data_IF_229062976289
#
_entry.id   IF_229062976289
#
_cell.length_a   1.000
_cell.length_b   1.000
_cell.length_c   1.000
_cell.angle_alpha   90.00
_cell.angle_beta   90.00
_cell.angle_gamma   90.00
#
_symmetry.space_group_name_H-M   'P 1'
#
loop_
_entity.id
_entity.type
_entity.pdbx_description
1 polymer ?
#
# COMPACT_ATOMS: atom_id res chain seq x y z
N UNK A 1 -0.32 0.32 32.10
CA UNK A 1 0.12 -0.83 31.07
C UNK A 1 0.04 0.02 29.33
N UNK A 2 -1.24 0.95 29.51
CA UNK A 2 -1.24 1.22 27.81
C UNK A 2 -0.28 2.55 27.43
N UNK A 3 0.25 3.12 28.51
CA UNK A 3 0.84 4.68 28.39
C UNK A 3 2.28 3.51 27.14
N UNK A 4 2.72 2.79 27.94
CA UNK A 4 4.02 1.42 27.35
C UNK A 4 3.92 1.47 26.02
N UNK A 5 2.77 1.12 25.91
CA UNK A 5 2.67 0.25 23.93
C UNK A 5 2.70 1.58 23.19
N UNK A 6 2.05 2.66 23.67
CA UNK A 6 1.84 4.17 22.76
C UNK A 6 3.17 4.51 22.58
N UNK A 7 3.95 4.76 23.54
CA UNK A 7 5.51 5.03 22.99
C UNK A 7 6.84 4.16 22.34
N UNK A 8 6.41 2.70 22.38
CA UNK A 8 6.75 1.49 21.88
C UNK A 8 6.32 1.65 19.87
N UNK A 9 5.17 2.19 20.27
CA UNK A 9 4.09 2.66 18.48
C UNK A 9 5.27 3.87 17.99
N UNK A 10 5.40 4.83 18.58
CA UNK A 10 5.85 5.82 18.29
C UNK A 10 7.50 5.96 17.85
N UNK A 11 8.17 4.94 19.28
CA UNK A 11 9.68 4.94 18.64
C UNK A 11 9.91 3.98 17.42
N UNK A 12 8.95 3.06 17.34
CA UNK A 12 8.82 2.38 15.66
C UNK A 12 8.78 3.09 14.95
N UNK A 13 7.17 4.20 15.05
CA UNK A 13 7.21 5.10 13.47
C UNK A 13 8.02 5.98 13.77
N UNK A 14 9.06 6.31 14.45
CA UNK A 14 9.85 7.48 14.32
C UNK A 14 11.83 6.89 13.98
N UNK A 15 11.84 5.15 14.29
CA UNK A 15 12.61 4.19 13.57
C UNK A 15 12.71 4.31 12.03
N UNK A 16 11.22 4.07 12.20
CA UNK A 16 10.88 3.68 10.01
C UNK A 16 10.70 4.94 9.32
N UNK A 17 10.48 6.35 9.73
CA UNK A 17 10.47 7.15 9.30
C UNK A 17 12.10 8.12 9.65
N UNK A 18 12.99 7.62 10.47
CA UNK A 18 14.48 7.59 10.25
C UNK A 18 15.19 7.19 9.45
N UNK A 19 14.44 5.65 9.17
CA UNK A 19 15.28 4.86 8.12
C UNK A 19 14.92 4.92 6.91
N UNK A 20 13.64 5.58 6.51
CA UNK A 20 13.42 6.16 5.13
C UNK A 20 14.43 7.87 5.19
N UNK A 21 14.64 8.36 6.14
CA UNK A 21 15.43 9.99 6.20
C UNK A 21 16.70 9.30 6.08
N UNK A 22 17.21 8.50 6.42
CA UNK A 22 18.93 7.58 6.84
C UNK A 22 19.22 7.27 4.73
N UNK A 23 18.07 6.68 4.25
CA UNK A 23 18.29 6.35 2.98
C UNK A 23 18.40 7.66 1.91
N UNK A 24 17.87 9.03 2.00
CA UNK A 24 18.59 10.33 1.95
C UNK A 24 19.28 11.16 1.91
N UNK A 25 20.46 10.53 3.24
CA UNK A 25 21.74 11.31 3.57
C UNK A 25 22.79 11.33 2.29
N UNK A 26 22.74 10.23 1.53
CA UNK A 26 23.99 9.55 0.65
C UNK A 26 23.85 10.48 -0.69
N UNK A 27 23.04 11.22 -0.95
CA UNK A 27 22.52 12.15 -2.22
C UNK A 27 23.12 13.34 -1.71
N UNK A 28 24.52 14.02 -2.38
CA UNK A 28 25.03 15.57 -2.47
C UNK A 28 24.33 16.24 -2.44
N UNK A 29 24.61 17.22 -1.70
CA UNK A 29 24.59 19.02 -1.51
C UNK A 29 23.99 19.34 -2.97
N UNK A 30 23.14 19.44 -3.38
CA UNK A 30 22.38 20.48 -4.68
C UNK A 30 21.30 21.09 -3.68
N UNK A 31 21.70 22.57 -3.89
CA UNK A 31 20.67 23.78 -3.80
C UNK A 31 19.24 23.95 -3.87
N UNK A 32 18.15 23.05 -3.59
CA UNK A 32 17.03 22.63 -3.88
C UNK A 32 16.65 22.81 -2.92
N UNK A 33 15.72 24.32 -2.51
CA UNK A 33 14.57 24.99 -1.92
C UNK A 33 13.58 23.69 -1.64
N UNK A 34 13.34 22.56 -0.97
CA UNK A 34 12.80 21.78 -1.29
C UNK A 34 11.42 22.01 -0.13
N UNK A 35 10.72 22.24 -0.55
CA UNK A 35 9.63 23.09 0.25
C UNK A 35 8.56 22.02 0.69
N UNK A 36 8.95 21.93 2.18
CA UNK A 36 8.11 21.17 3.02
C UNK A 36 6.91 21.41 3.31
N UNK A 37 5.89 20.74 3.32
CA UNK A 37 3.95 20.90 3.57
C UNK A 37 3.62 20.33 4.42
N UNK A 38 2.90 20.62 5.02
CA UNK A 38 2.14 20.16 6.56
C UNK A 38 0.67 19.94 6.45
N UNK A 39 0.29 18.80 6.22
CA UNK A 39 -1.37 18.70 6.06
C UNK A 39 -2.34 18.71 7.01
N UNK A 40 -2.97 18.59 7.80
CA UNK A 40 -3.82 18.32 8.74
C UNK A 40 -4.95 18.18 8.46
N UNK A 41 -5.48 16.89 8.85
CA UNK A 41 -7.14 16.53 8.24
C UNK A 41 -7.85 15.95 9.61
N UNK A 42 -8.49 16.64 10.33
CA UNK A 42 -9.35 15.80 11.39
C UNK A 42 -10.57 14.99 10.03
N UNK A 43 -11.37 14.36 10.39
CA UNK A 43 -11.88 13.23 9.49
C UNK A 43 -12.86 12.75 10.77
N UNK A 44 -13.86 12.25 10.18
CA UNK A 44 -15.60 11.00 10.66
C UNK A 44 -15.69 10.67 9.80
N UNK A 45 -16.33 9.22 10.15
CA UNK A 45 -16.41 8.15 9.40
C UNK A 45 -17.31 7.55 10.25
N UNK A 46 -17.05 5.60 9.39
CA UNK A 46 -17.53 5.05 10.08
C UNK A 46 -16.50 3.74 9.51
N UNK A 47 -16.94 2.79 10.52
CA UNK A 47 -15.98 1.12 9.91
C UNK A 47 -16.76 0.73 9.04
N UNK A 48 -16.74 0.14 7.74
CA UNK A 48 -17.87 -0.62 6.70
C UNK A 48 -17.46 -2.17 7.36
N UNK A 49 -18.79 -2.48 7.24
CA UNK A 49 -18.80 -4.32 7.99
C UNK A 49 -18.70 -4.77 6.50
N UNK A 50 -17.81 -5.41 6.28
CA UNK A 50 -17.75 -6.13 4.89
C UNK A 50 -18.32 -7.85 4.98
N UNK A 51 -18.44 -8.46 6.46
CA UNK A 51 -18.97 -9.53 6.61
C UNK A 51 -19.88 -9.11 7.59
N UNK A 52 -20.73 -10.25 7.35
CA UNK A 52 -22.25 -10.09 8.50
C UNK A 52 -21.96 -10.53 9.39
N UNK A 53 -21.05 -11.51 9.91
CA UNK A 53 -20.07 -11.61 11.27
C UNK A 53 -19.52 -10.28 11.83
N UNK A 54 -19.10 -9.55 11.47
CA UNK A 54 -18.49 -8.15 12.47
C UNK A 54 -19.75 -7.06 12.14
N UNK A 55 -21.20 -7.19 11.96
CA UNK A 55 -21.95 -6.28 11.78
C UNK A 55 -22.34 -6.00 13.36
N UNK A 56 -22.28 -6.60 14.09
CA UNK A 56 -22.33 -5.95 15.90
C UNK A 56 -21.28 -5.25 16.44
N UNK A 57 -19.84 -5.23 15.87
CA UNK A 57 -19.07 -4.86 16.11
C UNK A 57 -18.97 -3.17 15.81
N UNK A 58 -19.84 -2.60 14.99
CA UNK A 58 -20.26 -1.23 14.42
C UNK A 58 -21.08 -0.62 15.44
N UNK A 59 -20.71 -0.06 16.18
CA UNK A 59 -21.61 0.48 17.50
C UNK A 59 -22.44 2.12 17.21
N UNK A 60 -20.39 2.69 16.42
CA UNK A 60 -20.54 4.15 16.38
C UNK A 60 -19.41 4.80 15.39
N UNK A 61 -19.64 6.27 15.19
CA UNK A 61 -18.76 6.49 14.65
C UNK A 61 -17.62 7.00 14.65
N UNK A 62 -16.74 6.38 13.28
CA UNK A 62 -15.12 6.75 14.00
C UNK A 62 -14.99 8.30 13.78
N UNK A 63 -13.96 8.67 14.22
CA UNK A 63 -13.55 9.75 14.89
C UNK A 63 -11.83 9.97 14.59
N UNK A 64 -10.89 10.52 13.59
CA UNK A 64 -9.32 10.22 13.71
C UNK A 64 -9.03 12.00 13.25
N UNK A 65 -7.99 11.75 13.29
CA UNK A 65 -6.68 12.45 13.03
C UNK A 65 -5.99 12.21 12.01
N UNK A 66 -5.39 13.05 10.80
CA UNK A 66 -4.52 12.88 9.76
C UNK A 66 -3.37 13.78 9.55
N UNK A 67 -2.39 13.81 9.77
CA UNK A 67 -1.01 14.34 9.57
C UNK A 67 -0.14 13.57 8.36
N UNK A 68 -0.14 14.75 7.28
CA UNK A 68 0.63 14.28 6.06
C UNK A 68 1.76 15.16 6.18
N UNK A 69 3.25 15.16 6.37
CA UNK A 69 4.23 15.40 6.58
C UNK A 69 4.44 14.97 4.73
N UNK A 70 4.68 16.19 3.77
CA UNK A 70 5.30 15.92 2.58
C UNK A 70 5.75 16.75 2.23
N UNK A 71 7.01 16.32 0.80
CA UNK A 71 7.96 17.32 0.18
C UNK A 71 6.83 17.44 -1.27
N UNK A 72 6.68 18.80 -1.67
CA UNK A 72 6.53 18.89 -2.99
C UNK A 72 7.50 18.76 -3.87
N UNK A 73 7.11 18.10 -5.20
CA UNK A 73 7.57 17.44 -6.27
C UNK A 73 8.63 18.84 -6.42
N UNK A 74 9.57 19.02 -7.23
CA UNK A 74 10.48 20.45 -7.67
C UNK A 74 10.55 20.20 -9.11
N UNK A 75 10.31 19.30 -9.38
CA UNK A 75 10.69 19.26 -11.02
C UNK A 75 11.85 18.98 -11.47
N UNK A 76 12.80 18.63 -10.97
CA UNK A 76 13.90 17.94 -11.03
C UNK A 76 14.01 16.57 -11.69
N UNK A 77 12.81 16.04 -11.52
CA UNK A 77 12.67 14.39 -12.43
C UNK A 77 11.62 13.99 -13.01
N UNK A 78 11.93 13.39 -14.16
CA UNK A 78 10.79 13.48 -15.13
C UNK A 78 9.72 12.99 -15.09
N UNK A 79 9.60 12.08 -13.73
CA UNK A 79 8.27 11.51 -13.39
C UNK A 79 7.08 12.67 -12.69
N UNK A 80 7.93 13.74 -12.30
CA UNK A 80 7.40 14.54 -11.34
C UNK A 80 6.64 15.66 -12.42
N UNK A 81 7.44 15.60 -13.52
CA UNK A 81 6.34 15.91 -14.83
C UNK A 81 5.09 14.98 -15.36
N UNK A 82 5.46 13.92 -15.42
CA UNK A 82 4.22 12.89 -15.80
C UNK A 82 3.20 12.91 -15.15
N UNK A 83 3.34 12.93 -14.09
CA UNK A 83 2.33 12.83 -12.30
C UNK A 83 1.95 14.09 -12.54
N UNK A 84 2.05 15.20 -12.92
CA UNK A 84 1.63 16.70 -12.49
C UNK A 84 2.05 17.01 -10.83
N UNK A 85 3.38 16.98 -10.63
CA UNK A 85 4.29 17.28 -9.86
C UNK A 85 3.01 16.71 -8.26
N UNK A 86 3.53 15.18 -8.00
CA UNK A 86 2.59 15.09 -6.70
C UNK A 86 3.62 15.25 -5.37
N UNK A 87 2.69 14.78 -4.74
CA UNK A 87 2.80 15.10 -3.34
C UNK A 87 3.45 14.14 -2.63
N UNK A 88 4.67 13.95 -1.93
CA UNK A 88 4.73 12.34 -1.67
C UNK A 88 5.81 12.52 -0.07
N UNK A 89 5.57 11.81 0.40
CA UNK A 89 5.89 11.46 2.26
C UNK A 89 4.90 10.80 3.56
N UNK A 90 5.29 11.25 4.18
CA UNK A 90 4.70 10.43 5.17
C UNK A 90 3.86 10.35 6.28
N UNK A 91 2.57 9.97 5.98
CA UNK A 91 1.37 9.94 6.81
C UNK A 91 1.06 9.09 8.35
N UNK A 92 0.33 10.04 8.96
CA UNK A 92 0.64 9.59 10.33
C UNK A 92 -1.52 9.84 10.47
N UNK A 93 -1.78 8.23 11.25
CA UNK A 93 -3.19 8.69 11.36
C UNK A 93 -3.80 7.89 12.89
N UNK A 94 -4.44 8.44 13.48
CA UNK A 94 -5.08 8.26 14.93
C UNK A 94 -6.17 8.42 14.45
N UNK A 95 -7.07 6.90 15.09
CA UNK A 95 -9.09 6.87 14.43
C UNK A 95 -9.25 6.11 15.77
N UNK A 96 -10.19 7.05 16.06
CA UNK A 96 -10.83 5.76 17.16
C UNK A 96 -12.18 4.99 16.62
N UNK A 97 -12.75 3.63 16.61
CA UNK A 97 -13.23 3.39 15.79
C UNK A 97 -14.48 3.68 15.81
N UNK A 98 -14.91 4.30 17.31
CA UNK A 98 -16.54 3.89 17.57
C UNK A 98 -16.80 2.92 18.17
N UNK A 99 -15.98 2.03 18.83
CA UNK A 99 -16.29 1.03 19.76
C UNK A 99 -14.59 0.46 19.96
N UNK A 100 -14.32 1.36 21.06
CA UNK A 100 -12.84 1.14 21.67
C UNK A 100 -12.78 -0.10 22.37
N UNK A 101 -13.15 -0.90 22.94
CA UNK A 101 -13.83 -1.97 23.60
C UNK A 101 -13.19 -2.85 22.99
N UNK A 102 -14.18 -3.42 21.70
CA UNK A 102 -13.52 -4.63 20.61
C UNK A 102 -12.39 -4.62 19.99
N UNK A 103 -13.10 -2.91 19.29
CA UNK A 103 -11.91 -2.48 17.99
C UNK A 103 -11.05 -1.71 18.12
N UNK A 104 -11.02 -1.36 19.41
CA UNK A 104 -10.21 -0.25 20.09
C UNK A 104 -9.65 1.02 18.86
N UNK A 105 -8.17 1.08 19.34
CA UNK A 105 -7.80 2.78 18.38
C UNK A 105 -6.96 2.41 17.54
N UNK A 106 -6.63 2.68 16.40
CA UNK A 106 -6.12 2.18 15.29
C UNK A 106 -5.04 3.64 14.79
N UNK A 107 -3.88 3.10 14.75
CA UNK A 107 -2.98 3.84 14.06
C UNK A 107 -2.50 3.81 13.12
N UNK A 108 -1.98 4.61 12.45
CA UNK A 108 -1.04 4.17 11.02
C UNK A 108 0.36 5.17 10.85
N UNK A 109 1.32 4.84 10.43
CA UNK A 109 2.29 5.41 9.43
C UNK A 109 2.79 4.48 8.51
N UNK A 110 2.48 5.56 7.27
CA UNK A 110 2.15 5.25 5.99
C UNK A 110 3.51 6.43 5.03
N UNK A 111 3.59 5.93 3.95
CA UNK A 111 4.49 6.52 2.87
C UNK A 111 3.09 6.81 1.92
N UNK A 112 2.45 8.16 1.93
CA UNK A 112 2.03 8.88 0.99
C UNK A 112 2.10 9.41 -0.39
N UNK A 113 1.51 8.80 -1.85
CA UNK A 113 1.57 9.62 -2.73
C UNK A 113 0.45 10.31 -3.09
N UNK A 114 0.59 11.36 -3.22
CA UNK A 114 -0.85 12.28 -3.33
C UNK A 114 -0.22 13.00 -5.04
N UNK A 115 -1.53 12.29 -6.03
CA UNK A 115 -1.18 12.21 -7.56
C UNK A 115 -2.45 13.81 -7.95
N UNK A 116 -2.44 15.13 -8.66
CA UNK A 116 -2.72 15.69 -8.85
C UNK A 116 -3.52 15.29 -10.29
N UNK A 117 -4.29 15.26 -10.10
CA UNK A 117 -5.25 14.93 -11.58
C UNK A 117 -5.49 15.79 -12.58
N UNK A 118 -5.26 17.50 -12.13
CA UNK A 118 -5.36 18.39 -13.06
C UNK A 118 -3.83 18.77 -13.30
N UNK A 119 -3.34 19.02 -14.70
CA UNK A 119 -2.18 19.61 -14.89
C UNK A 119 -1.94 21.13 -13.91
N UNK A 120 -0.71 20.77 -13.64
CA UNK A 120 0.16 21.50 -13.15
C UNK A 120 0.35 22.99 -13.55
N UNK A 121 -0.39 24.53 -13.63
CA UNK A 121 -0.05 25.87 -14.02
C UNK A 121 1.58 25.65 -14.61
N UNK A 122 2.11 24.96 -13.39
CA UNK A 122 3.82 25.27 -13.65
C UNK A 122 4.14 24.68 -15.29
N UNK A 123 3.33 23.70 -15.93
CA UNK A 123 3.42 22.81 -17.07
C UNK A 123 2.37 23.90 -18.05
N UNK A 124 1.74 24.67 -18.03
CA UNK A 124 1.45 25.53 -18.74
C UNK A 124 2.38 26.54 -19.42
N UNK A 125 3.35 26.75 -20.62
CA UNK A 125 4.19 27.59 -21.44
C UNK A 125 3.02 28.79 -21.78
N UNK A 126 2.19 28.93 -21.54
CA UNK A 126 1.05 30.49 -22.33
C UNK A 126 1.13 30.89 -21.08
N UNK A 127 1.18 32.28 -21.10
CA UNK A 127 1.31 33.30 -20.77
C UNK A 127 -0.56 33.84 -20.45
N UNK A 128 -0.84 34.20 -19.45
CA UNK A 128 -2.52 34.31 -19.02
C UNK A 128 -3.25 33.53 -18.55
N UNK A 129 -2.55 31.81 -18.06
CA UNK A 129 -3.62 30.83 -17.79
C UNK A 129 -3.52 31.69 -16.32
N UNK A 130 -4.90 31.83 -15.89
CA UNK A 130 -5.48 32.07 -13.66
C UNK A 130 -5.30 30.52 -13.67
N UNK A 131 -4.70 30.43 -12.14
CA UNK A 131 -4.89 29.19 -11.59
C UNK A 131 -6.44 28.62 -11.66
N UNK A 132 -6.17 27.52 -11.79
CA UNK A 132 -7.19 27.06 -12.01
C UNK A 132 -8.21 26.73 -10.57
N UNK A 133 -9.62 27.24 -10.30
CA UNK A 133 -10.02 27.31 -9.47
C UNK A 133 -10.11 26.27 -8.27
N UNK A 134 -10.28 24.84 -9.10
CA UNK A 134 -10.53 23.44 -8.80
C UNK A 134 -9.10 22.73 -8.89
N UNK A 135 -8.70 21.96 -8.32
CA UNK A 135 -7.73 21.03 -7.87
C UNK A 135 -7.80 19.64 -7.05
N UNK A 136 -7.60 18.71 -7.89
CA UNK A 136 -7.99 17.33 -7.31
C UNK A 136 -6.69 16.63 -7.23
N UNK A 137 -7.07 15.53 -6.70
CA UNK A 137 -5.83 14.70 -6.39
C UNK A 137 -6.10 13.43 -5.74
N UNK A 138 -5.91 12.23 -5.89
CA UNK A 138 -5.92 11.00 -5.75
C UNK A 138 -4.58 10.37 -4.55
N UNK A 139 -5.17 9.85 -3.75
CA UNK A 139 -3.49 9.76 -2.86
C UNK A 139 -4.28 7.97 -2.99
N UNK A 140 -2.16 7.20 -2.63
CA UNK A 140 -2.24 5.58 -1.93
C UNK A 140 -1.16 6.20 -1.58
N UNK A 141 -1.48 5.42 -0.08
CA UNK A 141 -0.62 4.85 0.72
C UNK A 141 -0.60 3.58 1.68
N UNK A 142 0.59 3.11 2.04
CA UNK A 142 1.38 1.61 1.99
C UNK A 142 1.77 2.05 3.14
N UNK A 143 1.70 1.40 4.78
CA UNK A 143 2.75 1.31 5.87
C UNK A 143 2.06 0.34 6.67
N UNK A 144 2.50 0.75 8.21
CA UNK A 144 2.21 -0.26 9.17
C UNK A 144 1.25 0.82 10.09
N UNK A 145 0.28 -0.30 10.43
CA UNK A 145 -0.71 0.06 11.31
C UNK A 145 -0.40 -0.81 12.54
N UNK A 146 -0.97 -0.15 13.40
CA UNK A 146 -1.48 -0.58 14.98
C UNK A 146 -2.77 -0.58 15.39
N UNK A 147 -3.09 -1.82 15.73
CA UNK A 147 -4.79 -1.79 17.01
C UNK A 147 -4.43 -1.65 18.06
N UNK A 148 -5.05 -1.07 19.40
CA UNK A 148 -4.90 -1.14 20.62
C UNK A 148 -5.96 -2.25 20.95
N UNK A 149 -6.48 -3.02 20.26
CA UNK A 149 -7.33 -4.55 20.42
C UNK A 149 -7.07 -5.34 19.10
N UNK A 150 -7.07 -6.64 19.77
CA UNK A 150 -7.03 -7.80 18.41
C UNK A 150 -8.05 -8.84 18.88
N UNK A 151 -8.45 -9.50 18.22
CA UNK A 151 -8.69 -11.33 18.58
C UNK A 151 -8.03 -11.58 19.59
N UNK A 152 -8.93 -12.08 20.71
CA UNK A 152 -8.16 -12.96 21.52
C UNK A 152 -9.12 -14.15 22.07
N UNK A 153 -9.34 -15.13 22.02
CA UNK A 153 -9.67 -16.13 22.45
C UNK A 153 -11.10 -16.24 24.31
N UNK A 154 -10.07 -15.63 25.04
CA UNK A 154 -11.14 -15.33 26.27
C UNK A 154 -11.57 -13.96 26.42
N UNK A 155 -10.75 -12.78 26.39
CA UNK A 155 -11.06 -11.34 26.18
C UNK A 155 -11.62 -10.66 24.94
N UNK A 156 -11.96 -11.34 23.65
CA UNK A 156 -12.32 -10.35 22.58
C UNK A 156 -12.39 -11.41 21.94
N UNK A 157 -13.12 -12.34 22.11
CA UNK A 157 -13.61 -13.69 20.78
C UNK A 157 -14.51 -13.31 19.50
N UNK A 158 -15.30 -12.53 19.99
CA UNK A 158 -16.45 -11.80 18.52
C UNK A 158 -15.68 -10.82 18.05
N UNK A 159 -14.42 -10.30 18.28
CA UNK A 159 -14.65 -9.38 17.08
C UNK A 159 -12.82 -9.76 15.94
N UNK A 160 -13.43 -11.07 15.13
CA UNK A 160 -12.45 -11.42 14.53
C UNK A 160 -12.08 -10.75 13.01
N UNK A 161 -11.50 -9.07 13.15
CA UNK A 161 -11.16 -8.24 12.28
C UNK A 161 -9.54 -8.54 12.26
N UNK A 162 -9.08 -8.30 13.74
CA UNK A 162 -7.78 -8.38 13.50
C UNK A 162 -6.85 -9.66 14.60
N UNK A 163 -6.23 -10.53 14.12
CA UNK A 163 -5.66 -11.55 15.18
C UNK A 163 -3.96 -10.75 15.57
N UNK A 164 -3.70 -9.72 14.89
CA UNK A 164 -2.51 -8.79 15.64
C UNK A 164 -2.54 -8.03 15.90
N UNK A 165 -1.84 -7.28 16.91
CA UNK A 165 -1.47 -5.99 16.57
C UNK A 165 -1.01 -4.99 15.90
N UNK A 166 0.13 -5.74 15.51
CA UNK A 166 0.66 -5.02 13.98
C UNK A 166 0.08 -5.31 12.59
N UNK A 167 -0.36 -4.67 11.88
CA UNK A 167 -0.83 -4.89 10.67
C UNK A 167 -0.08 -3.95 9.29
N UNK A 168 -0.45 -4.11 8.30
CA UNK A 168 -0.56 -3.46 7.44
C UNK A 168 -1.17 -2.19 6.70
N UNK A 169 -0.76 -1.08 7.00
CA UNK A 169 -1.91 -0.19 6.74
C UNK A 169 -1.81 0.22 5.22
N UNK A 170 -3.39 0.22 4.93
CA UNK A 170 -3.31 0.40 3.39
C UNK A 170 -4.10 1.62 2.69
N UNK A 171 -4.09 3.00 2.64
CA UNK A 171 -5.07 4.01 2.23
C UNK A 171 -5.40 4.36 1.02
N UNK A 172 -6.20 4.86 0.60
CA UNK A 172 -6.91 5.43 -0.47
C UNK A 172 -7.60 6.45 -0.34
N UNK A 173 -7.43 7.89 -0.94
CA UNK A 173 -8.10 8.61 -0.49
C UNK A 173 -8.21 9.26 -2.14
N UNK A 174 -9.27 10.29 -1.98
CA UNK A 174 -9.63 11.45 -3.03
C UNK A 174 -9.82 13.15 -1.89
N UNK A 175 -9.25 13.97 -2.56
CA UNK A 175 -9.55 15.62 -2.17
C UNK A 175 -9.34 16.49 -3.43
N UNK A 176 -10.32 17.71 -3.07
CA UNK A 176 -10.27 18.47 -3.57
C UNK A 176 -10.39 19.97 -2.89
N UNK A 177 -9.31 21.06 -3.61
CA UNK A 177 -9.10 22.65 -2.92
C UNK A 177 -10.56 22.95 -2.72
N UNK A 178 -10.87 23.41 -2.13
CA UNK A 178 -12.05 23.95 -1.76
C UNK A 178 -11.63 25.96 -1.73
N UNK A 179 -10.63 26.21 -1.23
CA UNK A 179 -10.20 27.50 -1.12
C UNK A 179 -8.65 27.19 -1.09
N UNK A 180 -7.86 28.61 -1.28
CA UNK A 180 -6.74 28.72 -1.60
C UNK A 180 -6.24 30.33 -1.08
N UNK A 181 -5.19 30.45 0.05
CA UNK A 181 -4.87 31.42 0.67
C UNK A 181 -3.48 32.07 0.39
N UNK A 182 -2.86 33.22 0.92
CA UNK A 182 -1.36 33.31 0.52
C UNK A 182 -0.75 32.31 1.72
N UNK A 183 -1.08 31.56 2.83
CA UNK A 183 -0.65 31.38 4.05
C UNK A 183 -0.74 29.42 3.52
N UNK A 184 -1.80 29.16 3.12
CA UNK A 184 -2.39 27.78 2.82
C UNK A 184 -3.47 27.48 1.99
N UNK A 185 -3.89 26.33 1.62
CA UNK A 185 -5.29 26.25 1.12
C UNK A 185 -6.01 25.03 2.03
N UNK A 186 -7.40 25.23 2.21
CA UNK A 186 -8.54 24.00 2.31
C UNK A 186 -9.04 23.15 1.09
N UNK A 187 -8.64 22.07 1.94
CA UNK A 187 -9.56 20.99 1.08
C UNK A 187 -10.47 19.75 1.76
N UNK A 188 -11.18 19.29 0.69
CA UNK A 188 -12.03 18.79 1.57
C UNK A 188 -12.07 17.39 0.80
N UNK A 189 -12.63 16.23 1.12
CA UNK A 189 -12.39 14.83 0.68
C UNK A 189 -12.75 13.72 1.41
N UNK A 190 -12.95 11.92 1.12
CA UNK A 190 -13.20 11.11 1.40
C UNK A 190 -11.45 10.34 1.86
N UNK A 191 -11.45 9.47 2.33
CA UNK A 191 -10.64 8.71 2.62
C UNK A 191 -11.13 7.07 3.01
N UNK A 192 -10.83 6.10 2.69
CA UNK A 192 -10.33 4.70 2.92
C UNK A 192 -9.08 4.12 3.64
N UNK A 193 -9.43 3.91 4.91
CA UNK A 193 -7.63 2.71 5.93
C UNK A 193 -8.15 1.74 5.71
N UNK A 194 -7.36 0.94 5.81
CA UNK A 194 -7.62 -0.59 5.43
C UNK A 194 -6.23 -0.78 6.39
N UNK A 195 -6.68 -2.30 7.21
CA UNK A 195 -6.01 -2.38 8.27
C UNK A 195 -5.92 -4.29 7.66
N UNK A 196 -4.55 -5.08 7.73
CA UNK A 196 -4.62 -6.10 7.51
C UNK A 196 -3.78 -6.62 8.29
N UNK A 197 -3.56 -8.11 8.52
CA UNK A 197 -1.74 -8.92 8.46
C UNK A 197 -1.66 -9.38 7.05
N UNK A 198 -2.37 -9.75 6.11
CA UNK A 198 -2.28 -10.63 5.32
C UNK A 198 -2.10 -11.88 5.58
N UNK A 199 -2.69 -12.19 6.74
CA UNK A 199 -3.18 -13.89 6.77
C UNK A 199 -1.93 -14.35 7.62
N UNK A 200 -1.11 -13.50 8.07
CA UNK A 200 0.15 -13.50 9.00
C UNK A 200 0.04 -14.62 10.32
N UNK A 201 -1.15 -13.73 11.23
CA UNK A 201 -2.06 -14.48 12.10
C UNK A 201 -3.50 -13.98 11.99
N UNK A 202 -4.25 -15.60 12.41
CA UNK A 202 -6.04 -15.34 12.16
C UNK A 202 -6.32 -15.37 13.59
N UNK A 203 -7.60 -14.78 13.48
CA UNK A 203 -8.72 -14.03 12.40
C UNK A 203 -7.99 -12.95 12.27
N UNK A 204 -7.80 -12.83 10.63
CA UNK A 204 -8.04 -11.32 9.59
C UNK A 204 -8.85 -11.25 8.93
N UNK A 205 -9.88 -10.58 8.84
CA UNK A 205 -11.52 -10.32 7.82
C UNK A 205 -10.09 -8.65 7.73
N UNK A 206 -9.85 -7.96 8.91
CA UNK A 206 -9.36 -6.57 8.41
C UNK A 206 -10.38 -5.52 8.82
N UNK A 207 -9.89 -4.44 9.03
CA UNK A 207 -10.34 -3.14 8.82
C UNK A 207 -10.33 -2.35 8.01
N UNK A 208 -11.84 -2.13 7.48
CA UNK A 208 -12.13 -0.85 6.43
C UNK A 208 -12.88 0.27 7.57
N UNK A 209 -12.14 1.87 7.60
CA UNK A 209 -12.43 2.91 8.05
C UNK A 209 -12.54 3.33 6.75
N UNK A 210 -13.88 3.85 6.48
CA UNK A 210 -14.30 4.90 5.48
C UNK A 210 -14.86 6.43 6.25
N UNK A 211 -13.85 7.37 5.59
CA UNK A 211 -14.32 8.82 6.62
C UNK A 211 -14.20 10.10 5.48
N UNK A 212 -15.01 11.05 5.72
CA UNK A 212 -14.87 12.48 4.96
C UNK A 212 -13.95 13.10 5.80
N UNK A 213 -13.28 14.20 5.17
CA UNK A 213 -12.66 15.06 6.08
C UNK A 213 -12.11 16.51 5.35
N UNK A 214 -11.88 17.01 5.93
CA UNK A 214 -11.52 19.22 5.84
C UNK A 214 -10.08 18.84 6.18
N UNK A 215 -9.45 19.16 5.61
CA UNK A 215 -7.76 19.55 5.61
C UNK A 215 -7.03 21.27 5.64
N UNK A 216 -6.31 21.47 6.16
CA UNK A 216 -5.46 22.62 5.77
C UNK A 216 -3.95 22.44 5.41
N UNK A 217 -3.72 22.46 4.52
CA UNK A 217 -2.35 22.74 3.91
C UNK A 217 -1.37 23.66 4.21
N UNK A 218 -0.19 23.45 4.88
CA UNK A 218 0.43 25.08 5.13
C UNK A 218 1.11 25.35 3.90
N UNK A 219 1.60 24.96 3.12
CA UNK A 219 2.40 25.55 2.09
C UNK A 219 1.64 25.88 0.94
N UNK A 220 2.41 26.98 0.62
CA UNK A 220 2.33 27.74 -0.80
C UNK A 220 3.17 27.13 -1.78
N UNK A 221 2.03 26.66 -3.03
CA UNK A 221 2.95 25.82 -4.28
C UNK A 221 3.93 27.07 -4.71
N UNK A 222 5.09 27.05 -4.90
CA UNK A 222 5.82 27.98 -5.28
C UNK A 222 5.79 27.50 -7.08
N UNK A 223 5.31 29.02 -7.30
CA UNK A 223 5.26 29.32 -8.41
C UNK A 223 6.56 29.57 -9.97
N UNK A 224 7.58 28.96 -9.50
CA UNK A 224 8.98 28.62 -9.70
C UNK A 224 8.29 27.73 -11.14
N UNK A 225 8.76 28.43 -12.19
CA UNK A 225 8.60 27.93 -13.58
C UNK A 225 10.15 27.03 -13.67
N UNK A 226 9.95 26.12 -13.51
CA UNK A 226 11.39 24.99 -14.17
C UNK A 226 10.92 24.53 -14.96
N UNK A 227 12.55 24.19 -15.75
CA UNK A 227 12.99 23.36 -16.90
C UNK A 227 12.21 21.66 -16.92
N UNK A 228 11.83 21.53 -18.27
CA UNK A 228 11.15 20.24 -17.50
C UNK A 228 12.64 19.48 -18.15
N UNK A 229 12.85 18.09 -17.66
CA UNK A 229 14.57 17.57 -18.02
C UNK A 229 13.95 16.77 -19.26
N UNK A 230 15.19 16.08 -19.91
CA UNK A 230 15.15 15.81 -20.80
C UNK A 230 14.01 14.36 -20.76
N UNK A 231 13.12 13.75 -21.70
CA UNK A 231 11.73 12.72 -21.70
C UNK A 231 13.30 11.33 -21.67
N UNK A 232 13.14 11.01 -20.86
CA UNK A 232 14.15 9.81 -20.47
C UNK A 232 13.85 8.73 -22.04
N UNK A 233 14.88 7.98 -22.48
CA UNK A 233 14.61 6.79 -23.34
C UNK A 233 14.31 5.81 -22.25
N UNK A 234 12.95 5.28 -22.89
CA UNK A 234 12.24 4.15 -22.59
C UNK A 234 12.66 2.77 -23.02
N UNK A 235 13.30 1.79 -22.50
CA UNK A 235 13.79 0.33 -22.90
C UNK A 235 12.24 -0.25 -22.94
N UNK A 236 11.97 -0.41 -24.42
CA UNK A 236 10.60 -0.82 -24.90
C UNK A 236 10.39 -2.32 -24.05
N UNK A 237 10.85 -3.36 -24.18
CA UNK A 237 10.67 -4.74 -23.55
C UNK A 237 11.44 -5.06 -22.29
N UNK A 238 11.13 -5.49 -21.47
CA UNK A 238 11.72 -6.69 -20.58
C UNK A 238 11.60 -7.58 -19.74
N UNK A 239 12.09 -8.20 -19.21
CA UNK A 239 12.43 -10.13 -18.95
C UNK A 239 12.47 -10.18 -17.33
N UNK A 240 11.37 -10.54 -16.43
CA UNK A 240 12.16 -10.24 -14.97
C UNK A 240 11.79 -11.97 -14.43
N UNK A 241 13.07 -12.13 -13.34
CA UNK A 241 12.44 -13.57 -13.29
C UNK A 241 12.51 -12.91 -11.36
N UNK A 242 11.78 -13.54 -10.41
CA UNK A 242 11.52 -12.71 -9.23
C UNK A 242 11.18 -14.19 -8.47
N UNK A 243 12.07 -14.49 -7.02
CA UNK A 243 11.45 -15.14 -6.00
C UNK A 243 10.93 -14.40 -4.70
N UNK A 244 9.80 -14.80 -4.36
CA UNK A 244 9.46 -14.04 -2.94
C UNK A 244 8.78 -15.20 -2.22
N UNK A 245 9.15 -14.58 -0.77
CA UNK A 245 7.98 -15.91 0.08
C UNK A 245 7.36 -14.86 1.48
N UNK A 246 6.68 -15.34 2.25
CA UNK A 246 6.12 -15.27 2.95
C UNK A 246 5.51 -16.27 4.12
N UNK A 247 4.94 -16.20 5.05
CA UNK A 247 4.26 -16.37 6.19
C UNK A 247 2.87 -16.30 6.37
N UNK A 248 1.65 -17.68 6.41
CA UNK A 248 0.91 -17.75 6.85
C UNK A 248 0.21 -18.68 7.84
N UNK A 249 -0.68 -18.08 8.32
CA UNK A 249 -1.48 -18.87 9.58
C UNK A 249 -2.68 -19.35 8.46
N UNK A 250 -2.96 -20.67 8.86
CA UNK A 250 -4.05 -21.25 8.62
C UNK A 250 -5.28 -21.53 10.04
N UNK A 251 -6.79 -21.37 9.79
CA UNK A 251 -7.26 -21.85 11.59
C UNK A 251 -6.90 -23.42 11.78
N UNK A 252 -7.15 -23.60 13.41
CA UNK A 252 -7.60 -22.61 14.19
C UNK A 252 -6.32 -21.42 14.71
N UNK A 253 -6.72 -20.39 14.90
CA UNK A 253 -6.00 -19.13 15.73
C UNK A 253 -4.64 -20.18 16.65
N UNK A 254 -3.78 -18.80 16.32
CA UNK A 254 -2.63 -19.05 17.34
C UNK A 254 -2.24 -20.53 16.86
N UNK A 255 -2.04 -20.54 16.09
CA UNK A 255 -1.51 -22.26 15.14
C UNK A 255 -0.18 -21.49 14.52
N UNK A 256 0.44 -22.71 14.51
CA UNK A 256 1.79 -23.10 13.15
C UNK A 256 1.52 -22.13 12.04
N UNK A 257 2.86 -21.42 11.79
CA UNK A 257 3.06 -20.34 10.41
C UNK A 257 3.64 -21.52 9.53
N UNK A 258 2.92 -21.47 8.63
CA UNK A 258 3.54 -22.07 7.12
C UNK A 258 4.03 -20.87 5.48
N UNK A 259 5.21 -21.69 5.19
CA UNK A 259 5.85 -20.92 4.25
C UNK A 259 5.14 -21.19 3.25
N UNK A 260 4.93 -19.91 2.26
CA UNK A 260 4.45 -19.67 1.04
C UNK A 260 5.50 -19.26 -0.27
N UNK A 261 5.50 -19.94 -1.02
CA UNK A 261 6.48 -19.50 -2.22
C UNK A 261 6.35 -19.26 -3.78
N UNK A 262 6.71 -18.49 -4.05
CA UNK A 262 6.98 -18.18 -5.31
C UNK A 262 7.98 -17.38 -6.18
N UNK A 263 7.95 -18.22 -7.34
CA UNK A 263 8.80 -18.03 -8.43
C UNK A 263 8.45 -17.78 -9.87
N UNK A 264 8.21 -16.46 -10.03
CA UNK A 264 8.05 -15.63 -10.89
C UNK A 264 8.56 -15.45 -12.02
N UNK A 265 7.59 -15.46 -13.66
CA UNK A 265 8.49 -14.89 -14.86
C UNK A 265 7.94 -13.93 -14.91
N UNK A 266 8.26 -12.94 -16.04
CA UNK A 266 7.16 -12.12 -16.24
C UNK A 266 8.11 -11.30 -17.65
N UNK A 267 7.50 -10.83 -18.65
CA UNK A 267 7.39 -10.37 -19.77
C UNK A 267 6.58 -8.94 -19.83
N UNK A 268 7.32 -7.86 -19.95
CA UNK A 268 6.89 -6.70 -20.05
C UNK A 268 6.90 -5.78 -21.10
N UNK A 269 5.85 -5.05 -21.53
CA UNK A 269 5.92 -3.91 -22.75
C UNK A 269 5.26 -2.69 -22.36
N UNK A 270 6.51 -1.86 -22.41
CA UNK A 270 6.39 -0.27 -21.85
C UNK A 270 5.25 0.30 -23.13
N UNK A 271 3.97 0.75 -22.42
CA UNK A 271 3.03 1.26 -23.27
C UNK A 271 3.44 3.22 -23.21
N UNK A 272 4.13 3.33 -21.86
CA UNK A 272 4.28 4.66 -21.74
C UNK A 272 5.47 4.84 -20.62
N UNK A 273 5.51 6.17 -20.56
CA UNK A 273 6.79 6.14 -19.75
C UNK A 273 5.92 5.81 -17.80
N UNK A 274 4.80 5.92 -17.69
CA UNK A 274 4.07 5.61 -16.70
C UNK A 274 3.92 3.97 -16.50
N UNK A 275 3.75 3.55 -17.79
CA UNK A 275 2.87 1.81 -17.68
C UNK A 275 3.14 0.84 -18.54
N UNK A 276 3.03 0.08 -17.79
CA UNK A 276 3.47 -1.58 -18.95
C UNK A 276 2.56 -2.28 -18.53
N UNK A 277 2.06 -3.45 -19.91
CA UNK A 277 1.61 -4.82 -20.01
C UNK A 277 2.46 -5.56 -19.86
N UNK A 278 1.98 -6.50 -19.06
CA UNK A 278 2.66 -7.83 -19.12
C UNK A 278 2.42 -9.29 -19.17
N UNK A 279 2.43 -10.37 -19.40
CA UNK A 279 2.57 -11.83 -19.28
C UNK A 279 3.69 -12.64 -18.97
N UNK A 280 3.06 -13.51 -18.23
CA UNK A 280 4.30 -14.31 -17.88
C UNK A 280 3.25 -15.65 -17.02
N UNK A 281 4.19 -16.20 -15.99
CA UNK A 281 3.57 -17.43 -15.10
C UNK A 281 4.23 -17.53 -13.74
N UNK A 282 3.59 -18.06 -12.96
CA UNK A 282 4.00 -18.17 -11.63
C UNK A 282 4.25 -19.77 -10.87
N UNK A 283 5.49 -20.21 -10.54
CA UNK A 283 5.84 -21.80 -9.99
C UNK A 283 5.12 -21.44 -8.44
N UNK A 284 4.72 -21.65 -7.76
CA UNK A 284 3.69 -21.12 -6.48
C UNK A 284 4.03 -22.49 -5.52
N UNK A 285 4.59 -22.28 -4.52
CA UNK A 285 4.63 -23.40 -2.97
C UNK A 285 3.89 -22.95 -2.17
N UNK A 286 2.69 -23.49 -1.54
CA UNK A 286 1.89 -23.33 -0.50
C UNK A 286 1.88 -24.68 0.47
N UNK A 287 2.74 -24.85 1.54
CA UNK A 287 2.92 -25.66 2.78
C UNK A 287 1.42 -25.73 3.48
N UNK A 288 0.63 -24.34 3.59
CA UNK A 288 -0.25 -24.59 4.50
C UNK A 288 -1.57 -25.60 3.49
N UNK A 289 -1.16 -25.80 2.30
CA UNK A 289 -2.40 -26.50 1.89
C UNK A 289 -2.34 -28.16 1.91
N UNK A 290 -1.02 -28.19 2.32
CA UNK A 290 -0.67 -29.54 2.72
C UNK A 290 -1.20 -29.63 3.93
N UNK A 291 -1.47 -29.13 4.87
CA UNK A 291 -1.90 -29.10 6.13
C UNK A 291 -3.57 -29.31 6.32
N UNK A 292 -4.05 -28.25 5.44
CA UNK A 292 -5.31 -28.36 5.23
C UNK A 292 -6.12 -29.44 4.76
N UNK A 293 -5.60 -30.26 3.83
CA UNK A 293 -5.89 -31.29 2.86
C UNK A 293 -5.28 -32.57 4.29
N UNK A 294 -4.68 -32.70 4.86
CA UNK A 294 -4.23 -33.87 6.07
C UNK A 294 -5.55 -33.51 6.92
N UNK A 295 -5.98 -32.22 7.32
CA UNK A 295 -7.00 -31.97 8.14
C UNK A 295 -8.39 -32.66 7.84
N UNK A 296 -8.47 -32.46 6.31
CA UNK A 296 -9.47 -32.87 5.74
C UNK A 296 -9.62 -34.47 5.41
N UNK A 297 -8.56 -34.96 4.83
CA UNK A 297 -8.28 -36.68 4.62
C UNK A 297 -8.01 -37.29 5.54
N UNK A 298 -7.48 -36.97 6.90
CA UNK A 298 -6.96 -37.88 7.33
C UNK A 298 -5.39 -38.49 6.89
N UNK A 299 -4.90 -38.31 5.74
CA UNK A 299 -3.82 -38.31 5.29
C UNK A 299 -2.62 -37.30 4.82
N UNK A 300 -1.81 -37.39 5.09
CA UNK A 300 -0.60 -36.19 4.90
C UNK A 300 -0.54 -36.00 3.33
N UNK A 301 -0.67 -35.50 2.82
CA UNK A 301 -0.41 -35.53 0.94
C UNK A 301 1.02 -35.88 0.49
N UNK A 302 1.33 -35.33 -0.49
CA UNK A 302 2.98 -35.39 -1.24
C UNK A 302 3.02 -33.77 -1.45
N UNK A 303 4.59 -33.71 -0.58
CA UNK A 303 5.33 -32.05 -1.18
C UNK A 303 4.84 -31.24 -2.30
N UNK A 304 4.83 -32.63 -3.41
CA UNK A 304 4.80 -31.83 -5.10
C UNK A 304 2.78 -31.56 -5.56
N UNK A 305 2.93 -31.88 -4.45
CA UNK A 305 1.03 -31.89 -4.96
C UNK A 305 0.69 -30.16 -4.50
N UNK A 306 1.24 -29.97 -3.53
CA UNK A 306 1.24 -28.00 -3.34
C UNK A 306 1.64 -27.27 -3.93
N UNK A 307 2.39 -27.71 -5.20
CA UNK A 307 2.75 -27.29 -6.73
C UNK A 307 1.95 -26.61 -6.99
N UNK A 308 1.48 -25.72 -7.00
CA UNK A 308 0.42 -24.75 -8.44
C UNK A 308 1.50 -23.89 -9.06
N UNK A 309 0.84 -24.05 -10.86
CA UNK A 309 1.57 -23.27 -11.63
C UNK A 309 0.24 -22.23 -12.34
N UNK A 310 0.52 -21.46 -12.26
CA UNK A 310 -0.18 -20.24 -12.48
C UNK A 310 0.19 -19.30 -14.01
N UNK A 311 -0.77 -18.73 -15.03
CA UNK A 311 -0.70 -18.20 -15.92
C UNK A 311 -1.17 -16.77 -15.25
N UNK A 312 -0.29 -15.19 -15.62
CA UNK A 312 -0.72 -14.11 -15.44
C UNK A 312 -0.53 -13.16 -16.03
N UNK A 313 -1.35 -12.61 -16.13
CA UNK A 313 -1.25 -10.96 -16.81
C UNK A 313 -0.93 -9.50 -15.72
N UNK A 314 -0.29 -8.98 -16.35
CA UNK A 314 0.06 -7.65 -15.48
C UNK A 314 0.40 -6.42 -15.87
N UNK A 315 -0.39 -5.27 -14.93
CA UNK A 315 -0.31 -3.95 -15.11
C UNK A 315 0.78 -3.18 -14.10
N UNK A 316 1.95 -2.83 -15.02
CA UNK A 316 2.92 -1.91 -14.17
C UNK A 316 2.72 -0.49 -13.86
N UNK A 317 2.79 0.52 -12.93
CA UNK A 317 2.60 1.81 -12.80
C UNK A 317 4.06 1.91 -12.13
N UNK A 318 4.98 3.05 -13.04
CA UNK A 318 6.11 3.49 -12.66
C UNK A 318 6.21 5.01 -11.56
N UNK A 319 7.37 4.78 -10.96
CA UNK A 319 7.59 6.29 -10.12
C UNK A 319 8.70 6.20 -9.80
N UNK A 320 9.54 6.37 -10.97
CA UNK A 320 11.19 6.62 -11.28
C UNK A 320 11.41 5.07 -10.87
N UNK A 321 12.13 4.67 -9.52
CA UNK A 321 13.22 3.44 -9.67
C UNK A 321 11.97 2.47 -8.50
N UNK A 322 10.44 3.31 -8.44
CA UNK A 322 9.33 2.36 -7.57
C UNK A 322 7.86 1.82 -8.82
N UNK A 323 7.74 0.83 -8.74
CA UNK A 323 6.68 0.39 -9.23
C UNK A 323 5.61 0.01 -8.70
N UNK A 324 4.69 0.24 -8.82
CA UNK A 324 3.01 -0.59 -8.25
C UNK A 324 2.69 -1.76 -9.68
N UNK A 325 3.05 -2.55 -8.91
CA UNK A 325 2.04 -4.07 -9.77
C UNK A 325 1.03 -4.95 -9.74
N UNK A 326 0.24 -4.80 -10.53
CA UNK A 326 -0.93 -5.13 -10.30
C UNK A 326 -1.34 -6.51 -11.57
N UNK A 327 -1.41 -7.78 -10.78
CA UNK A 327 -1.08 -9.32 -11.60
C UNK A 327 -2.46 -9.68 -10.81
N UNK A 328 -2.95 -10.22 -12.54
CA UNK A 328 -3.88 -11.45 -12.34
C UNK A 328 -3.66 -12.45 -12.93
N UNK A 329 -3.95 -13.54 -11.89
CA UNK A 329 -3.22 -15.06 -12.51
C UNK A 329 -4.90 -16.40 -12.56
N UNK A 330 -4.36 -17.00 -13.26
CA UNK A 330 -5.38 -18.00 -13.47
C UNK A 330 -4.33 -19.33 -12.72
N UNK A 331 -4.82 -20.11 -12.14
CA UNK A 331 -4.21 -21.75 -12.37
C UNK A 331 -3.91 -22.87 -12.79
N UNK A 332 -3.75 -22.89 -13.75
CA UNK A 332 -2.96 -23.65 -14.89
C UNK A 332 -3.27 -25.38 -14.27
N UNK A 333 -1.81 -25.58 -13.19
CA UNK A 333 -2.23 -26.79 -12.44
C UNK A 333 -2.36 -26.01 -10.71
N UNK A 334 -3.42 -26.76 -10.21
CA UNK A 334 -3.51 -26.96 -8.62
C UNK A 334 -4.50 -27.94 -8.61
N UNK A 335 -3.99 -28.83 -7.76
CA UNK A 335 -4.60 -29.81 -7.27
C UNK A 335 -5.83 -30.22 -6.24
N UNK A 336 -5.36 -29.68 -5.54
CA UNK A 336 -6.16 -29.00 -4.24
C UNK A 336 -7.14 -28.28 -4.22
N UNK A 337 -7.11 -27.29 -5.50
CA UNK A 337 -8.73 -26.13 -5.79
C UNK A 337 -8.97 -25.51 -4.33
N UNK A 338 -8.21 -25.26 -2.99
CA UNK A 338 -8.40 -24.99 -2.10
C UNK A 338 -9.38 -23.34 -2.20
N UNK A 339 -9.05 -22.65 -3.00
CA UNK A 339 -9.26 -21.12 -3.58
C UNK A 339 -9.81 -20.65 -4.66
N UNK A 340 -10.15 -21.36 -5.10
CA UNK A 340 -10.80 -21.23 -6.78
C UNK A 340 -9.95 -21.02 -7.73
N UNK A 341 -9.89 -20.77 -8.86
CA UNK A 341 -9.15 -20.87 -10.59
C UNK A 341 -8.12 -19.34 -10.13
N UNK A 342 -8.83 -18.78 -9.84
CA UNK A 342 -8.66 -17.10 -9.63
C UNK A 342 -7.23 -16.81 -8.64
N UNK A 343 -6.59 -16.21 -8.66
CA UNK A 343 -5.21 -15.44 -7.97
C UNK A 343 -5.02 -13.77 -8.28
N UNK A 344 -5.09 -12.88 -7.39
CA UNK A 344 -4.32 -11.69 -7.30
C UNK A 344 -2.90 -11.68 -6.91
N UNK A 345 -2.26 -11.11 -7.35
CA UNK A 345 -1.37 -10.54 -6.64
C UNK A 345 -0.66 -8.60 -6.58
N UNK A 346 -0.82 -7.65 -5.93
CA UNK A 346 -0.55 -6.24 -5.74
C UNK A 346 0.94 -6.46 -4.65
N UNK A 347 1.34 -5.44 -5.52
CA UNK A 347 2.63 -4.82 -5.00
C UNK A 347 3.47 -4.05 -5.19
N UNK A 348 4.51 -3.72 -4.65
CA UNK A 348 5.91 -2.47 -4.92
C UNK A 348 6.71 -3.15 -5.01
N UNK A 349 7.46 -2.87 -6.68
CA UNK A 349 8.90 -3.18 -6.36
C UNK A 349 10.09 -1.71 -6.73
N UNK A 350 10.97 -2.52 -6.07
CA UNK A 350 11.80 -0.88 -6.12
C UNK A 350 13.64 -1.44 -6.87
N UNK A 351 13.71 -0.67 -7.47
CA UNK A 351 14.28 -0.94 -8.65
C UNK A 351 16.25 -0.96 -7.63
N UNK A 352 17.06 -1.64 -7.49
CA UNK A 352 18.15 -1.55 -6.34
C UNK A 352 19.02 -0.81 -7.41
N UNK A 353 19.95 -1.77 -8.21
CA UNK A 353 20.76 -1.46 -9.02
C UNK A 353 21.20 -2.06 -10.06
N UNK A 354 21.59 -1.90 -11.03
CA UNK A 354 21.79 -2.90 -12.38
C UNK A 354 21.05 -4.37 -12.70
N UNK A 355 19.28 -3.83 -12.74
CA UNK A 355 18.61 -4.83 -12.84
C UNK A 355 17.73 -5.69 -11.76
N UNK A 356 18.48 -5.60 -10.74
CA UNK A 356 18.40 -6.08 -9.29
C UNK A 356 17.28 -5.39 -8.46
N UNK A 357 16.33 -5.69 -8.06
CA UNK A 357 15.19 -5.17 -7.72
C UNK A 357 14.80 -6.15 -6.24
N UNK A 358 13.94 -5.21 -5.23
CA UNK A 358 13.13 -5.92 -4.24
C UNK A 358 12.02 -6.22 -4.66
N UNK A 359 11.30 -6.54 -3.93
CA UNK A 359 9.41 -6.66 -3.74
C UNK A 359 8.85 -6.99 -2.35
N UNK A 360 7.72 -6.39 -2.35
CA UNK A 360 6.78 -6.93 -1.64
C UNK A 360 5.27 -6.67 -2.20
N UNK A 361 4.82 -8.38 -1.93
CA UNK A 361 3.81 -8.44 -2.63
C UNK A 361 2.75 -8.75 -1.38
N UNK A 362 1.67 -8.83 -1.98
CA UNK A 362 0.11 -9.06 -1.30
C UNK A 362 -0.16 -10.03 -2.48
N UNK A 363 -0.18 -11.56 -2.10
CA UNK A 363 -1.29 -12.52 -2.75
C UNK A 363 -3.10 -12.67 -2.27
N UNK A 364 -3.69 -12.64 -3.31
CA UNK A 364 -4.98 -12.75 -3.42
C UNK A 364 -5.99 -13.34 -3.53
N UNK A 365 -7.14 -14.28 -3.15
CA UNK A 365 -8.20 -14.78 -3.70
C UNK A 365 -9.14 -13.45 -3.94
N UNK A 366 -9.53 -12.88 -4.90
CA UNK A 366 -10.32 -11.35 -4.45
C UNK A 366 -10.54 -10.76 -3.59
N UNK A 367 -11.28 -10.55 -2.65
CA UNK A 367 -11.14 -9.56 -1.91
C UNK A 367 -10.26 -10.13 -0.45
N UNK A 368 -10.01 -11.47 -0.26
CA UNK A 368 -9.24 -12.34 0.54
C UNK A 368 -8.02 -12.39 0.08
N UNK A 369 -7.18 -11.63 1.54
CA UNK A 369 -6.30 -12.00 1.30
C UNK A 369 -5.47 -13.29 1.98
N UNK A 370 -4.71 -13.95 1.36
CA UNK A 370 -3.80 -15.13 1.50
C UNK A 370 -2.55 -15.24 1.98
N UNK A 371 -1.12 -14.24 1.50
CA UNK A 371 -0.23 -13.81 2.05
C UNK A 371 0.18 -12.87 1.57
N UNK A 372 1.14 -12.17 2.32
CA UNK A 372 1.86 -11.15 2.35
C UNK A 372 3.52 -12.21 2.05
N UNK A 373 4.18 -11.46 0.55
CA UNK A 373 5.54 -11.73 0.11
C UNK A 373 6.27 -11.07 0.30
N UNK A 374 7.92 -11.39 0.70
CA UNK A 374 8.84 -10.15 0.11
C UNK A 374 9.54 -10.73 -0.74
N UNK A 375 10.46 -10.48 -1.97
CA UNK A 375 11.02 -11.23 -2.65
C UNK A 375 12.20 -9.71 -3.13
N UNK A 376 13.41 -11.27 -4.00
CA UNK A 376 14.05 -10.41 -4.99
C UNK A 376 14.00 -10.76 -6.15
N UNK A 377 14.13 -9.92 -7.08
CA UNK A 377 14.41 -10.62 -8.52
C UNK A 377 15.03 -9.86 -9.59
N UNK A 378 15.52 -9.98 -10.60
CA UNK A 378 16.18 -9.85 -11.60
C UNK A 378 15.44 -9.33 -12.63
N UNK A 379 15.65 -8.04 -13.14
CA UNK A 379 15.15 -7.89 -14.41
C UNK A 379 16.22 -7.25 -15.54
N UNK A 380 16.16 -7.52 -16.63
CA UNK A 380 16.74 -7.54 -18.05
C UNK A 380 16.11 -6.82 -18.90
N UNK A 381 16.27 -5.63 -19.49
CA UNK A 381 15.97 -4.55 -20.48
C UNK A 381 16.69 -4.54 -22.03
N UNK A 382 15.39 -4.58 -22.72
CA UNK A 382 15.87 -4.30 -24.23
C UNK A 382 15.02 -3.07 -24.65
#
# INVERSE_FOLDING_TARGET
>A
MVIAHTYRFLFFSLCFVALLLLVKSSIGQRDSSAHWSLIVSPQGGVIIPHHESVKHLIQGHSKGLHVFVNRQSDGSKFWHWAYNFPECGVDFTAINSGNTEQLGNQYSSSYLVNLPLNKDSRIQTKVGVSERKFRHWIGLGIGLGYSTQRWDLETNHQAPMLGSRMNAAISFQYSMRLAAFTFGEFRAGFRVLHFSNGAFQMPNLGTNNAGLFLSYATAKHSHRKVQAPPTPVIERYSLSVGLASGLKEILPPNGRKYTASVLSFLGEKRISYKSALGVGFDILYDASSIAVMELRNGSKPEASQAIQVGGLLSYSLFFDKLSFKMQQGIYIRDEFKLNGALYHRFGLRYSIARGLYAQLTLKTHFAKADYGEIGIGYLWRR
#
